data_IF_710429658371
#
_entry.id   IF_710429658371
#
_cell.length_a   1.000
_cell.length_b   1.000
_cell.length_c   1.000
_cell.angle_alpha   90.00
_cell.angle_beta   90.00
_cell.angle_gamma   90.00
#
_symmetry.space_group_name_H-M   'P 1'
#
loop_
_entity.id
_entity.type
_entity.pdbx_description
1 polymer ?
#
# COMPACT_ATOMS: atom_id res chain seq x y z
N UNK A 1 6.03 45.26 -31.25
CA UNK A 1 5.51 45.49 -29.07
C UNK A 1 5.48 44.26 -29.23
N UNK A 2 6.19 43.29 -28.26
CA UNK A 2 6.14 42.10 -27.19
C UNK A 2 5.48 42.71 -25.90
N UNK A 3 4.70 42.16 -25.39
CA UNK A 3 4.61 41.56 -23.91
C UNK A 3 5.39 41.02 -23.67
N UNK A 4 6.15 41.21 -22.40
CA UNK A 4 6.60 40.30 -21.60
C UNK A 4 5.82 40.56 -20.14
N UNK A 5 4.59 39.29 -20.00
CA UNK A 5 4.15 39.20 -19.16
C UNK A 5 5.53 38.62 -17.64
N UNK A 6 6.03 39.96 -16.82
CA UNK A 6 6.46 39.04 -15.89
C UNK A 6 5.20 38.99 -14.90
N UNK A 7 5.13 37.59 -14.06
CA UNK A 7 4.63 36.95 -13.06
C UNK A 7 4.99 37.22 -11.74
N UNK A 8 4.02 38.07 -10.80
CA UNK A 8 4.42 38.62 -9.80
C UNK A 8 4.89 38.28 -8.31
N UNK A 9 4.16 36.58 -8.72
CA UNK A 9 4.15 35.96 -7.19
C UNK A 9 5.05 34.71 -7.42
N UNK A 10 5.71 34.71 -6.55
CA UNK A 10 6.94 33.51 -5.90
C UNK A 10 6.24 32.49 -5.71
N UNK A 11 6.04 31.50 -6.58
CA UNK A 11 4.95 30.20 -5.94
C UNK A 11 6.13 29.30 -5.25
N UNK A 12 4.55 28.71 -4.52
CA UNK A 12 5.72 27.73 -3.37
C UNK A 12 6.29 26.60 -3.74
N UNK A 13 7.37 26.11 -3.18
CA UNK A 13 8.11 25.13 -3.76
C UNK A 13 8.10 23.80 -3.97
N UNK A 14 6.70 23.33 -3.51
CA UNK A 14 5.97 22.08 -3.47
C UNK A 14 5.34 21.63 -4.87
N UNK A 15 4.80 22.76 -6.04
CA UNK A 15 4.64 22.38 -7.16
C UNK A 15 5.90 22.73 -8.26
N UNK A 16 7.14 23.01 -7.62
CA UNK A 16 8.49 22.45 -8.64
C UNK A 16 8.69 21.42 -8.88
N UNK A 17 8.41 20.17 -8.31
CA UNK A 17 8.83 19.49 -8.29
C UNK A 17 7.42 18.35 -9.09
N UNK A 18 6.53 18.51 -9.71
CA UNK A 18 5.49 18.09 -9.99
C UNK A 18 5.56 18.33 -11.93
N UNK A 19 6.27 19.22 -12.40
CA UNK A 19 6.51 19.62 -13.36
C UNK A 19 7.75 19.35 -14.38
N UNK A 20 8.48 18.56 -13.64
CA UNK A 20 9.66 17.92 -14.17
C UNK A 20 9.66 16.57 -15.09
N UNK A 21 8.33 16.27 -14.97
CA UNK A 21 7.62 14.71 -15.51
C UNK A 21 7.10 15.33 -17.70
N UNK A 22 7.34 16.71 -17.57
CA UNK A 22 6.95 16.66 -18.81
C UNK A 22 7.91 17.03 -19.76
N UNK A 23 8.47 15.80 -20.67
CA UNK A 23 9.67 16.35 -21.66
C UNK A 23 8.45 16.58 -22.87
N UNK A 24 8.14 17.64 -23.03
CA UNK A 24 8.13 18.02 -24.35
C UNK A 24 8.69 17.71 -25.98
N UNK A 25 8.40 16.64 -26.35
CA UNK A 25 8.69 16.87 -27.65
C UNK A 25 8.25 17.36 -28.89
N UNK A 26 8.32 18.94 -29.07
CA UNK A 26 8.00 19.83 -29.79
C UNK A 26 9.04 19.94 -30.65
N UNK A 27 8.98 19.61 -31.78
CA UNK A 27 10.16 19.55 -32.67
C UNK A 27 11.06 20.83 -32.84
N UNK A 28 12.22 20.42 -32.51
CA UNK A 28 13.48 21.44 -32.73
C UNK A 28 14.25 21.18 -33.33
N UNK A 29 13.46 21.77 -34.87
CA UNK A 29 14.53 21.76 -36.16
C UNK A 29 15.54 22.69 -36.05
N UNK A 30 16.37 22.55 -35.59
CA UNK A 30 17.54 23.15 -35.55
C UNK A 30 18.94 22.55 -35.04
N UNK A 31 19.54 22.00 -35.86
CA UNK A 31 20.69 21.41 -35.46
C UNK A 31 21.80 22.44 -34.88
N UNK A 32 22.28 21.71 -33.70
CA UNK A 32 23.53 21.83 -32.69
C UNK A 32 24.02 20.86 -32.38
N UNK A 33 25.56 19.69 -33.16
CA UNK A 33 25.83 18.86 -31.87
C UNK A 33 26.25 18.91 -30.27
N UNK A 34 25.80 18.96 -29.35
CA UNK A 34 26.90 19.30 -28.41
C UNK A 34 27.19 18.20 -27.99
N UNK A 35 28.94 18.12 -27.29
CA UNK A 35 30.22 16.91 -27.84
C UNK A 35 29.73 16.05 -26.47
N UNK A 36 29.19 14.56 -26.68
CA UNK A 36 29.38 13.88 -26.04
C UNK A 36 30.77 13.57 -24.90
N UNK A 37 30.39 13.99 -23.83
CA UNK A 37 30.83 13.53 -22.18
C UNK A 37 30.56 14.02 -21.03
N UNK A 38 29.36 13.95 -21.16
CA UNK A 38 28.72 14.19 -19.49
C UNK A 38 28.21 13.33 -18.77
N UNK A 39 28.55 12.17 -18.42
CA UNK A 39 28.22 11.46 -17.27
C UNK A 39 27.09 10.33 -17.62
N UNK A 40 26.56 9.18 -17.82
CA UNK A 40 25.68 8.61 -18.05
C UNK A 40 25.90 7.74 -16.70
N UNK A 41 25.24 7.89 -15.48
CA UNK A 41 25.67 7.41 -14.73
C UNK A 41 24.22 7.60 -13.64
N UNK A 42 23.83 8.82 -13.73
CA UNK A 42 22.82 9.42 -13.03
C UNK A 42 21.16 9.53 -13.37
N UNK A 43 20.56 8.77 -14.57
CA UNK A 43 19.39 8.32 -15.08
C UNK A 43 18.67 7.15 -14.51
N UNK A 44 19.19 6.48 -14.22
CA UNK A 44 18.40 5.12 -14.35
C UNK A 44 18.08 4.95 -12.91
N UNK A 45 18.33 5.49 -11.94
CA UNK A 45 18.25 5.27 -10.33
C UNK A 45 16.66 5.43 -10.20
N UNK A 46 16.35 6.89 -10.61
CA UNK A 46 14.94 6.68 -10.50
C UNK A 46 13.89 5.71 -10.95
N UNK A 47 14.30 5.52 -11.87
CA UNK A 47 13.31 4.33 -12.98
C UNK A 47 13.29 3.36 -12.34
N UNK A 48 14.42 2.65 -11.47
CA UNK A 48 14.53 1.11 -11.17
C UNK A 48 13.56 1.46 -9.79
N UNK A 49 13.70 1.99 -9.13
CA UNK A 49 13.24 2.48 -7.91
C UNK A 49 11.69 2.45 -8.10
N UNK A 50 11.43 2.79 -9.27
CA UNK A 50 9.75 3.15 -9.04
C UNK A 50 8.84 1.64 -9.82
N UNK A 51 9.81 1.15 -10.68
CA UNK A 51 8.93 -0.50 -11.21
C UNK A 51 9.75 -1.22 -9.90
N UNK A 52 10.40 -1.54 -8.93
CA UNK A 52 10.30 -1.93 -7.63
C UNK A 52 9.07 -1.88 -7.08
N UNK A 53 8.96 -0.46 -6.96
CA UNK A 53 7.50 0.28 -6.01
C UNK A 53 6.12 -0.24 -6.52
N UNK A 54 6.05 -0.77 -8.70
CA UNK A 54 5.18 -1.17 -8.49
C UNK A 54 5.10 -2.84 -9.16
N UNK A 55 5.77 -3.13 -8.93
CA UNK A 55 6.15 -4.49 -8.90
C UNK A 55 5.79 -5.31 -6.95
N UNK A 56 6.01 -4.20 -6.19
CA UNK A 56 5.18 -4.58 -4.61
C UNK A 56 4.36 -4.26 -4.40
N UNK A 57 3.60 -3.15 -4.90
CA UNK A 57 2.03 -3.04 -5.15
C UNK A 57 1.29 -3.95 -6.25
N UNK A 58 1.94 -4.77 -7.01
CA UNK A 58 1.14 -5.53 -7.92
C UNK A 58 1.20 -7.03 -6.99
N UNK A 59 2.16 -7.25 -6.16
CA UNK A 59 2.55 -8.10 -4.95
C UNK A 59 1.49 -8.35 -3.78
N UNK A 60 1.01 -7.17 -3.30
CA UNK A 60 0.32 -6.91 -2.75
C UNK A 60 -1.22 -7.20 -2.93
N UNK A 61 -1.34 -6.19 -4.05
CA UNK A 61 -2.86 -6.90 -4.89
C UNK A 61 -3.30 -8.22 -5.19
N UNK A 62 -2.26 -8.99 -5.19
CA UNK A 62 -2.40 -10.67 -5.30
C UNK A 62 -2.45 -11.42 -4.29
N UNK A 63 -1.70 -11.15 -2.93
CA UNK A 63 -2.12 -11.22 -1.82
C UNK A 63 -3.64 -10.69 -1.41
N UNK A 64 -3.79 -9.93 -1.44
CA UNK A 64 -5.48 -9.14 -1.35
C UNK A 64 -6.47 -10.31 -2.13
N UNK A 65 -6.11 -10.71 -3.92
CA UNK A 65 -7.26 -11.37 -4.40
C UNK A 65 -7.07 -12.94 -3.63
N UNK A 66 -5.70 -13.10 -3.49
CA UNK A 66 -5.86 -14.86 -2.61
C UNK A 66 -6.67 -14.60 -1.14
N UNK A 67 -6.72 -13.77 -0.07
CA UNK A 67 -7.81 -13.67 0.57
C UNK A 67 -8.96 -13.60 0.21
N UNK A 68 -9.04 -12.72 -0.94
CA UNK A 68 -11.18 -12.90 -1.20
C UNK A 68 -11.10 -14.08 -1.92
N UNK A 69 -10.26 -14.80 -2.51
CA UNK A 69 -10.27 -16.26 -3.12
C UNK A 69 -11.05 -17.07 -1.38
N UNK A 70 -9.96 -16.92 -0.50
CA UNK A 70 -10.24 -17.52 0.41
C UNK A 70 -12.01 -17.35 1.12
N UNK A 71 -12.08 -16.14 1.01
CA UNK A 71 -13.21 -15.67 1.73
C UNK A 71 -14.63 -16.34 0.87
N UNK A 72 -14.35 -16.58 -0.20
CA UNK A 72 -15.20 -16.65 -1.52
C UNK A 72 -15.54 -18.19 -0.92
N UNK A 73 -14.68 -19.11 -1.03
CA UNK A 73 -14.71 -20.64 -0.93
C UNK A 73 -15.38 -20.40 0.50
N UNK A 74 -15.04 -19.79 1.86
CA UNK A 74 -15.74 -19.78 2.79
C UNK A 74 -17.35 -19.25 2.87
N UNK A 75 -17.42 -18.57 2.19
CA UNK A 75 -19.12 -18.02 1.54
C UNK A 75 -19.60 -19.28 0.81
N UNK A 76 -18.96 -19.62 0.01
CA UNK A 76 -19.75 -21.20 -0.74
C UNK A 76 -20.06 -21.82 -0.05
N UNK A 77 -19.18 -22.74 1.21
CA UNK A 77 -19.24 -23.36 1.83
C UNK A 77 -20.61 -23.72 2.47
N UNK A 78 -20.40 -22.32 3.23
CA UNK A 78 -21.61 -21.74 4.23
C UNK A 78 -22.76 -21.78 3.46
N UNK A 79 -22.87 -21.04 2.41
CA UNK A 79 -24.13 -20.87 1.80
C UNK A 79 -24.90 -21.72 0.97
N UNK A 80 -24.31 -22.57 0.38
CA UNK A 80 -24.58 -23.56 -0.44
C UNK A 80 -24.81 -25.73 0.21
N UNK A 81 -24.90 -25.40 1.62
CA UNK A 81 -24.32 -26.23 2.72
C UNK A 81 -26.45 -26.77 2.49
N UNK A 82 -26.52 -28.28 2.30
CA UNK A 82 -27.46 -28.76 2.34
C UNK A 82 -27.77 -28.75 4.10
N UNK A 83 -28.51 -28.13 4.66
CA UNK A 83 -29.34 -28.12 6.09
C UNK A 83 -28.90 -27.20 7.01
N UNK A 84 -27.98 -26.56 7.16
CA UNK A 84 -27.52 -25.14 7.92
C UNK A 84 -26.31 -24.36 7.24
N UNK A 85 -26.11 -22.82 7.77
CA UNK A 85 -27.47 -22.27 8.21
C UNK A 85 -27.92 -21.04 7.01
N UNK A 86 -28.68 -20.32 6.60
CA UNK A 86 -29.49 -20.10 5.79
C UNK A 86 -28.73 -18.73 5.20
N UNK A 87 -28.66 -18.52 3.43
CA UNK A 87 -27.56 -17.75 3.09
C UNK A 87 -27.20 -16.30 3.96
N UNK A 88 -28.29 -15.42 4.71
CA UNK A 88 -27.60 -14.80 5.46
C UNK A 88 -26.79 -14.63 6.12
N UNK A 89 -27.10 -16.02 7.20
CA UNK A 89 -26.00 -16.03 8.06
C UNK A 89 -24.41 -16.22 7.23
N UNK A 90 -24.30 -16.84 6.21
CA UNK A 90 -22.85 -16.89 5.55
C UNK A 90 -22.54 -15.55 4.99
N UNK A 91 -23.24 -14.58 4.68
CA UNK A 91 -23.21 -12.98 4.26
C UNK A 91 -22.26 -12.56 5.26
N UNK A 92 -23.17 -12.42 6.28
CA UNK A 92 -22.81 -11.78 7.21
C UNK A 92 -21.04 -12.26 7.88
N UNK A 93 -21.42 -13.57 8.05
CA UNK A 93 -19.53 -13.97 8.20
C UNK A 93 -18.74 -13.01 7.44
N UNK A 94 -18.87 -13.41 5.92
CA UNK A 94 -18.04 -12.93 4.96
C UNK A 94 -17.94 -11.45 5.43
N UNK A 95 -19.21 -10.18 5.47
CA UNK A 95 -18.92 -9.56 5.55
C UNK A 95 -18.08 -9.02 6.91
N UNK A 96 -18.00 -9.58 7.89
CA UNK A 96 -17.46 -9.52 9.47
C UNK A 96 -16.05 -10.19 9.05
N UNK A 97 -15.54 -10.53 8.10
CA UNK A 97 -13.96 -11.16 8.40
C UNK A 97 -13.90 -10.05 7.13
N UNK A 98 -14.41 -9.98 6.10
CA UNK A 98 -13.96 -9.13 4.85
C UNK A 98 -14.09 -7.37 5.33
N UNK A 99 -14.34 -7.09 6.74
CA UNK A 99 -14.08 -5.67 6.78
C UNK A 99 -12.64 -5.30 7.52
N UNK A 100 -12.03 -6.09 8.54
CA UNK A 100 -11.00 -6.57 8.69
C UNK A 100 -9.75 -6.57 7.59
N UNK A 101 -10.13 -7.76 6.95
CA UNK A 101 -9.49 -7.42 5.62
C UNK A 101 -9.14 -6.29 4.46
N UNK A 102 -10.09 -5.81 4.95
CA UNK A 102 -10.29 -4.67 3.83
C UNK A 102 -9.14 -3.61 4.43
N UNK A 103 -9.14 -3.14 6.04
CA UNK A 103 -8.60 -2.24 6.60
C UNK A 103 -7.04 -2.57 6.89
N UNK A 104 -6.27 -4.20 6.91
CA UNK A 104 -5.41 -4.93 6.70
C UNK A 104 -5.18 -4.14 5.25
N UNK A 105 -5.48 -3.98 4.23
CA UNK A 105 -4.98 -3.54 2.75
C UNK A 105 -5.12 -2.22 3.07
N UNK A 106 -6.03 -1.34 3.36
CA UNK A 106 -5.86 -0.28 3.33
C UNK A 106 -4.55 0.51 4.10
N UNK A 107 -4.55 -0.38 5.66
CA UNK A 107 -3.52 0.17 6.44
C UNK A 107 -1.92 0.28 5.43
N UNK A 108 -1.98 -0.66 4.84
CA UNK A 108 -0.53 -1.09 4.01
C UNK A 108 -0.59 -0.12 3.06
N UNK A 109 -1.39 0.10 2.15
CA UNK A 109 -1.35 0.74 1.22
C UNK A 109 -1.28 2.50 1.45
N UNK A 110 -1.68 2.54 2.51
CA UNK A 110 -1.64 3.69 3.35
C UNK A 110 0.11 4.00 3.62
N UNK A 111 0.57 2.95 4.37
CA UNK A 111 1.82 2.81 4.98
C UNK A 111 2.84 2.82 3.24
N UNK A 112 2.82 1.93 2.78
CA UNK A 112 3.56 2.40 1.53
C UNK A 112 3.95 3.79 0.69
N UNK A 113 2.19 4.20 0.67
CA UNK A 113 2.40 5.95 0.25
C UNK A 113 3.35 6.42 0.69
N UNK A 114 3.19 6.66 2.46
CA UNK A 114 3.57 8.22 2.99
C UNK A 114 5.10 7.47 3.24
N UNK A 115 5.70 6.08 3.53
CA UNK A 115 6.91 6.34 4.17
C UNK A 115 7.93 5.71 3.28
N UNK A 116 7.80 5.55 2.11
CA UNK A 116 8.70 4.89 1.35
C UNK A 116 10.09 5.91 0.99
N UNK A 117 11.02 6.40 1.75
CA UNK A 117 12.37 6.51 1.96
C UNK A 117 13.02 5.32 2.20
N UNK A 118 14.45 5.31 1.58
CA UNK A 118 15.05 3.84 0.98
C UNK A 118 15.94 3.53 2.57
N UNK A 119 14.69 3.18 3.56
CA UNK A 119 15.44 3.12 5.46
C UNK A 119 15.12 1.25 5.12
N UNK A 120 16.26 0.51 5.91
CA UNK A 120 16.14 -0.71 5.82
C UNK A 120 15.23 -1.24 6.77
N UNK A 121 14.96 -0.47 7.93
CA UNK A 121 13.80 -1.19 9.07
C UNK A 121 12.07 -0.55 8.18
N UNK A 122 12.19 -0.08 7.35
CA UNK A 122 10.60 0.25 6.75
C UNK A 122 10.77 -1.34 5.52
N UNK A 123 11.99 -1.33 4.93
CA UNK A 123 11.45 -2.47 4.07
C UNK A 123 11.49 -3.92 4.91
N UNK A 124 12.13 -3.96 5.91
CA UNK A 124 11.84 -5.15 6.56
C UNK A 124 10.97 -5.31 7.41
N UNK A 125 10.08 -4.10 8.06
CA UNK A 125 8.29 -3.83 8.38
C UNK A 125 7.31 -4.31 7.43
N UNK A 126 7.99 -4.06 5.76
CA UNK A 126 7.26 -4.26 4.26
C UNK A 126 6.83 -5.85 4.45
N UNK A 127 8.22 -6.27 4.52
CA UNK A 127 8.20 -7.49 4.51
C UNK A 127 7.34 -8.67 5.45
N UNK A 128 7.96 -8.19 6.87
CA UNK A 128 6.95 -8.51 7.85
C UNK A 128 5.43 -8.60 7.82
N UNK A 129 5.10 -7.60 7.42
CA UNK A 129 3.48 -6.93 7.14
C UNK A 129 3.23 -8.38 5.86
N UNK A 130 3.90 -8.39 5.44
CA UNK A 130 3.27 -9.49 4.06
C UNK A 130 3.16 -10.60 4.40
N UNK A 131 4.51 -10.77 5.20
CA UNK A 131 4.51 -12.70 5.79
C UNK A 131 3.48 -12.33 6.54
N UNK A 132 2.66 -11.61 7.23
CA UNK A 132 1.56 -11.79 8.15
C UNK A 132 0.57 -12.16 7.61
N UNK A 133 0.37 -10.80 6.83
CA UNK A 133 -1.32 -11.13 5.80
C UNK A 133 -0.90 -12.38 4.82
N UNK A 134 0.02 -13.32 4.28
CA UNK A 134 -0.06 -14.36 3.73
C UNK A 134 -0.75 -15.16 5.09
N UNK A 135 -0.40 -14.96 5.71
CA UNK A 135 -0.63 -16.13 6.95
C UNK A 135 -2.21 -16.09 7.79
N UNK A 136 -2.58 -14.44 7.94
CA UNK A 136 -3.72 -14.33 7.34
C UNK A 136 -4.47 -15.15 6.81
N UNK A 137 -4.57 -14.73 5.62
CA UNK A 137 -5.07 -15.54 4.60
C UNK A 137 -4.73 -16.87 4.44
N UNK A 138 -4.10 -17.49 4.71
CA UNK A 138 -4.10 -18.94 5.07
C UNK A 138 -4.81 -19.24 5.66
N UNK A 139 -5.08 -18.81 6.85
CA UNK A 139 -5.87 -18.98 8.12
C UNK A 139 -7.22 -19.19 8.24
N UNK A 140 -7.85 -18.38 6.90
CA UNK A 140 -8.88 -17.83 6.67
C UNK A 140 -9.44 -18.78 5.21
N UNK A 141 -8.58 -19.72 5.00
CA UNK A 141 -9.02 -21.18 4.08
C UNK A 141 -9.71 -21.93 5.01
N UNK A 142 -9.08 -22.54 6.30
CA UNK A 142 -9.52 -23.66 7.28
C UNK A 142 -10.62 -23.13 8.02
N UNK A 143 -11.73 -21.76 8.03
CA UNK A 143 -12.15 -21.33 8.89
C UNK A 143 -13.52 -22.09 8.54
N UNK A 144 -13.90 -22.88 7.77
CA UNK A 144 -14.86 -23.94 7.11
C UNK A 144 -14.75 -25.07 8.27
N UNK A 145 -13.53 -25.58 8.58
CA UNK A 145 -13.49 -26.57 8.75
C UNK A 145 -13.43 -26.86 10.75
N UNK A 146 -12.89 -26.08 11.12
CA UNK A 146 -12.81 -25.69 12.88
C UNK A 146 -13.55 -24.12 13.13
N UNK A 147 -14.12 -23.76 12.94
CA UNK A 147 -14.81 -22.02 12.89
C UNK A 147 -14.33 -21.35 14.58
N UNK A 148 -14.57 -22.27 15.80
CA UNK A 148 -14.39 -21.86 16.79
C UNK A 148 -12.44 -21.90 17.13
N UNK A 149 -11.59 -22.47 16.90
CA UNK A 149 -10.65 -22.45 16.95
C UNK A 149 -9.69 -21.06 16.18
N UNK A 150 -10.61 -21.59 14.66
CA UNK A 150 -9.47 -21.04 13.45
C UNK A 150 -9.64 -19.06 13.71
N UNK A 151 -11.33 -18.65 14.51
CA UNK A 151 -11.51 -18.13 14.60
C UNK A 151 -11.16 -16.96 15.54
N UNK A 152 -10.12 -17.61 16.66
CA UNK A 152 -9.61 -17.27 17.54
C UNK A 152 -8.40 -16.92 17.11
N UNK A 153 -7.57 -17.71 16.49
CA UNK A 153 -6.73 -17.53 15.84
C UNK A 153 -6.89 -16.68 14.40
N UNK A 154 -7.52 -16.18 13.66
CA UNK A 154 -7.66 -15.05 12.43
C UNK A 154 -7.85 -13.62 13.35
N UNK A 155 -8.93 -13.42 14.73
CA UNK A 155 -8.81 -12.55 15.07
C UNK A 155 -7.11 -11.89 15.95
N UNK A 156 -6.43 -13.03 16.51
CA UNK A 156 -5.17 -12.75 17.10
C UNK A 156 -4.32 -12.10 16.27
N UNK A 157 -4.10 -13.09 15.23
CA UNK A 157 -3.59 -12.43 13.66
C UNK A 157 -3.87 -11.26 13.48
N UNK A 158 -5.02 -11.09 13.10
CA UNK A 158 -5.23 -9.68 12.93
C UNK A 158 -4.86 -8.48 14.52
N UNK A 159 -5.24 -8.78 15.36
CA UNK A 159 -4.55 -7.74 16.50
C UNK A 159 -3.25 -7.43 15.91
N UNK A 160 -2.78 -8.73 15.55
CA UNK A 160 -0.95 -8.69 15.73
C UNK A 160 -0.64 -7.78 14.46
N UNK A 161 -0.95 -7.80 13.35
CA UNK A 161 -1.01 -6.66 12.41
C UNK A 161 -0.96 -5.70 12.55
N UNK A 162 -2.32 -5.17 13.27
CA UNK A 162 -2.92 -3.80 13.20
C UNK A 162 -2.09 -3.18 14.55
N UNK A 163 -1.76 -4.17 15.81
CA UNK A 163 -0.55 -4.21 16.49
C UNK A 163 0.53 -3.10 15.99
N UNK A 164 1.41 -4.00 14.87
CA UNK A 164 2.72 -4.04 14.40
C UNK A 164 2.50 -3.02 13.44
N UNK A 165 1.41 -2.43 12.83
CA UNK A 165 1.40 -0.96 12.93
C UNK A 165 1.18 0.28 13.30
N UNK A 166 0.21 0.17 14.48
CA UNK A 166 0.48 1.15 15.22
C UNK A 166 1.77 1.02 15.92
N UNK A 167 2.53 0.35 16.49
CA UNK A 167 3.97 0.08 17.18
C UNK A 167 4.97 0.54 16.07
N UNK A 168 4.96 0.33 14.26
CA UNK A 168 5.47 1.07 13.54
C UNK A 168 5.32 2.71 13.43
N UNK A 169 4.32 3.14 13.84
CA UNK A 169 3.54 4.46 13.31
C UNK A 169 3.89 5.55 14.61
N UNK A 170 4.02 4.47 15.74
CA UNK A 170 4.32 5.28 17.40
C UNK A 170 5.80 5.44 17.39
N UNK A 171 6.57 4.19 17.16
CA UNK A 171 7.66 4.43 16.73
C UNK A 171 8.11 5.55 15.97
N UNK A 172 8.06 5.26 14.83
CA UNK A 172 8.43 6.94 13.90
C UNK A 172 7.65 7.99 14.25
N UNK A 173 6.73 8.00 14.72
CA UNK A 173 6.15 9.56 15.72
C UNK A 173 6.78 10.02 16.98
N UNK A 174 7.18 9.15 17.56
CA UNK A 174 8.53 9.33 18.39
C UNK A 174 9.78 10.21 17.84
N UNK A 175 10.24 9.77 16.55
CA UNK A 175 11.77 10.12 15.85
C UNK A 175 11.11 11.51 15.18
N UNK A 176 10.05 11.11 14.55
CA UNK A 176 10.04 12.33 13.48
C UNK A 176 9.26 13.75 14.27
N UNK A 177 10.05 14.81 15.06
CA UNK A 177 8.98 15.98 15.35
C UNK A 177 7.53 16.38 15.11
N UNK A 178 8.07 16.27 13.36
CA UNK A 178 6.75 16.60 12.65
C UNK A 178 5.50 15.77 12.32
N UNK A 179 6.00 14.51 12.51
CA UNK A 179 4.25 13.70 12.56
C UNK A 179 3.29 13.62 13.45
N UNK A 180 3.75 14.07 15.14
CA UNK A 180 3.46 13.68 15.56
C UNK A 180 2.08 14.82 15.55
N UNK A 181 1.69 15.84 15.29
CA UNK A 181 0.76 16.55 15.05
C UNK A 181 -0.75 15.84 14.51
N UNK A 182 -0.21 14.93 12.73
CA UNK A 182 -1.43 13.97 12.90
C UNK A 182 -1.63 13.10 13.39
N UNK A 183 -1.00 12.47 14.18
CA UNK A 183 -1.42 11.69 15.09
C UNK A 183 -2.34 11.72 16.43
N UNK A 184 -2.26 13.02 17.01
CA UNK A 184 -2.80 13.25 17.75
C UNK A 184 -3.98 13.79 17.55
N UNK A 185 -4.14 14.38 16.34
CA UNK A 185 -5.45 15.16 15.97
C UNK A 185 -6.66 14.07 14.59
N UNK A 186 -5.95 12.89 14.40
CA UNK A 186 -7.17 12.30 13.77
C UNK A 186 -7.87 11.16 14.40
N UNK A 187 -7.77 10.34 15.89
CA UNK A 187 -8.58 9.82 16.38
C UNK A 187 -10.13 10.65 16.86
#
# INVERSE_FOLDING_TARGET
MRARHRYAIRRPRALQFSYRSQVVHAGDERGVPEPSNRSSISSHLPEDIAKERERLDLFIDLIWVGIIGNLSEVFSSLGFRPGDPGLGIATLVVILVFLPSWRIWDAMREFLNNYYMDDMVQRAFTLWALLLSVFYGNQLAYLTEDIDEVKQWVISTYLIIFGAFALIELVYSIFIKWLRKPVLFQT
#
